data_IF_275483533223
#
_entry.id   IF_275483533223
#
_cell.length_a   1.000
_cell.length_b   1.000
_cell.length_c   1.000
_cell.angle_alpha   90.00
_cell.angle_beta   90.00
_cell.angle_gamma   90.00
#
_symmetry.space_group_name_H-M   'P 1'
#
loop_
_entity.id
_entity.type
_entity.pdbx_description
1 polymer ?
#
# COMPACT_ATOMS: atom_id res chain seq x y z
N UNK A 1 -13.66 -33.94 -23.64
CA UNK A 1 -14.02 -32.92 -22.29
C UNK A 1 -13.10 -32.08 -22.22
N UNK A 2 -13.46 -30.27 -22.28
CA UNK A 2 -11.68 -29.48 -22.62
C UNK A 2 -10.95 -29.23 -21.17
N UNK A 3 -9.84 -28.59 -21.81
CA UNK A 3 -9.18 -29.43 -20.89
C UNK A 3 -8.90 -27.92 -19.88
N UNK A 4 -7.67 -27.79 -18.91
CA UNK A 4 -7.72 -26.35 -18.39
C UNK A 4 -6.80 -25.91 -19.24
N UNK A 5 -6.63 -26.00 -20.21
CA UNK A 5 -5.46 -25.47 -21.15
C UNK A 5 -5.88 -24.68 -22.03
N UNK A 6 -6.83 -25.67 -22.89
CA UNK A 6 -7.89 -24.94 -23.57
C UNK A 6 -8.91 -23.66 -23.18
N UNK A 7 -8.91 -23.84 -21.90
CA UNK A 7 -9.84 -22.85 -21.22
C UNK A 7 -9.02 -21.33 -21.22
N UNK A 8 -7.58 -21.97 -20.86
CA UNK A 8 -6.55 -21.03 -20.76
C UNK A 8 -6.22 -19.70 -21.93
N UNK A 9 -6.03 -20.36 -22.96
CA UNK A 9 -5.95 -20.44 -24.28
C UNK A 9 -6.83 -18.94 -24.99
N UNK A 10 -7.92 -20.10 -24.57
CA UNK A 10 -9.61 -19.36 -24.81
C UNK A 10 -9.73 -17.76 -24.09
N UNK A 11 -8.88 -17.63 -22.46
CA UNK A 11 -8.88 -16.46 -22.03
C UNK A 11 -7.98 -15.77 -22.38
N UNK A 12 -6.98 -16.39 -22.32
CA UNK A 12 -5.42 -15.41 -23.31
C UNK A 12 -6.30 -14.86 -24.40
N UNK A 13 -6.51 -15.64 -25.58
CA UNK A 13 -7.28 -14.60 -26.57
C UNK A 13 -8.28 -14.10 -26.55
N UNK A 14 -9.18 -14.05 -25.66
CA UNK A 14 -10.44 -12.83 -25.43
C UNK A 14 -11.72 -13.38 -25.66
N UNK A 15 -11.94 -15.12 -26.26
CA UNK A 15 -12.86 -15.62 -26.74
C UNK A 15 -13.71 -16.00 -26.17
N UNK A 16 -14.82 -15.10 -25.77
CA UNK A 16 -15.79 -15.65 -24.71
C UNK A 16 -16.53 -16.73 -24.83
N UNK A 17 -16.97 -17.00 -26.59
CA UNK A 17 -17.65 -18.29 -26.57
C UNK A 17 -16.51 -18.74 -26.77
N UNK A 18 -15.29 -18.95 -26.81
CA UNK A 18 -14.68 -20.20 -26.55
C UNK A 18 -14.51 -20.33 -24.81
N UNK A 19 -14.42 -19.88 -24.27
CA UNK A 19 -14.73 -19.74 -22.95
C UNK A 19 -15.96 -20.09 -22.07
N UNK A 20 -17.00 -20.28 -22.58
CA UNK A 20 -18.54 -20.32 -23.02
C UNK A 20 -18.57 -22.17 -23.27
N UNK A 21 -18.46 -22.33 -24.06
CA UNK A 21 -17.92 -23.55 -24.62
C UNK A 21 -17.26 -24.35 -23.74
N UNK A 22 -15.92 -24.15 -23.55
CA UNK A 22 -14.88 -24.94 -22.20
C UNK A 22 -15.86 -25.31 -21.24
N UNK A 23 -16.76 -23.91 -20.91
CA UNK A 23 -17.36 -24.22 -19.21
C UNK A 23 -18.92 -24.98 -19.75
N UNK A 24 -19.19 -24.90 -20.47
CA UNK A 24 -20.31 -25.88 -21.09
C UNK A 24 -20.12 -27.25 -21.10
N UNK A 25 -18.69 -27.62 -21.75
CA UNK A 25 -17.90 -28.90 -21.29
C UNK A 25 -17.57 -29.26 -20.65
N UNK A 26 -17.31 -28.91 -19.43
CA UNK A 26 -17.19 -29.39 -17.99
C UNK A 26 -15.45 -28.72 -17.86
N UNK A 27 -15.07 -27.94 -18.58
CA UNK A 27 -13.63 -27.35 -18.16
C UNK A 27 -14.15 -26.30 -16.52
N UNK A 28 -13.07 -26.68 -15.69
CA UNK A 28 -13.12 -26.35 -14.79
C UNK A 28 -12.27 -25.12 -14.52
N UNK A 29 -13.65 -24.34 -14.17
CA UNK A 29 -13.29 -22.82 -13.88
C UNK A 29 -12.37 -22.08 -12.62
N UNK A 30 -12.16 -23.44 -11.80
CA UNK A 30 -11.25 -23.15 -10.83
C UNK A 30 -9.56 -23.57 -11.10
N UNK A 31 -9.74 -23.95 -12.40
CA UNK A 31 -8.15 -24.73 -12.71
C UNK A 31 -7.18 -23.03 -13.01
N UNK A 32 -6.05 -24.05 -12.17
CA UNK A 32 -4.72 -23.17 -12.02
C UNK A 32 -3.38 -23.66 -13.15
N UNK A 33 -2.55 -23.18 -13.16
CA UNK A 33 -1.24 -23.61 -13.54
C UNK A 33 -0.49 -24.07 -12.46
N UNK A 34 0.58 -24.67 -12.58
CA UNK A 34 1.65 -25.03 -11.46
C UNK A 34 2.17 -24.32 -10.59
N UNK A 35 1.68 -22.83 -10.88
CA UNK A 35 1.91 -21.50 -9.98
C UNK A 35 0.79 -21.04 -9.28
N UNK A 36 -0.37 -21.59 -9.65
CA UNK A 36 -1.26 -21.45 -8.96
C UNK A 36 -1.89 -20.44 -9.52
N UNK A 37 -1.55 -19.61 -10.68
CA UNK A 37 -1.92 -18.87 -11.36
C UNK A 37 -3.26 -19.13 -12.20
N UNK A 38 -4.09 -18.93 -11.66
CA UNK A 38 -6.21 -19.75 -11.71
C UNK A 38 -6.72 -18.56 -13.18
N UNK A 39 -7.76 -19.15 -14.09
CA UNK A 39 -8.27 -18.52 -15.40
C UNK A 39 -8.62 -17.19 -14.96
N UNK A 40 -9.21 -16.95 -13.27
CA UNK A 40 -9.67 -15.61 -13.08
C UNK A 40 -8.14 -14.81 -13.24
N UNK A 41 -6.90 -15.18 -12.93
CA UNK A 41 -6.02 -14.32 -12.59
C UNK A 41 -5.61 -13.66 -14.02
N UNK A 42 -5.61 -14.63 -15.08
CA UNK A 42 -5.49 -14.11 -16.44
C UNK A 42 -6.25 -13.36 -17.21
N UNK A 43 -7.73 -13.54 -17.01
CA UNK A 43 -8.56 -12.90 -17.31
C UNK A 43 -9.04 -11.27 -16.95
N UNK A 44 -8.27 -11.70 -15.33
CA UNK A 44 -8.25 -10.05 -15.09
C UNK A 44 -6.48 -9.07 -15.60
N UNK A 45 -5.71 -10.01 -15.79
CA UNK A 45 -4.61 -9.61 -16.33
C UNK A 45 -4.70 -8.58 -17.81
N UNK A 46 -5.30 -9.87 -18.63
CA UNK A 46 -6.00 -9.38 -20.00
C UNK A 46 -6.96 -8.55 -20.16
N UNK A 47 -7.39 -8.28 -19.12
CA UNK A 47 -8.42 -7.18 -19.14
C UNK A 47 -9.93 -7.25 -19.78
N UNK A 48 -10.14 -8.79 -19.88
CA UNK A 48 -11.28 -9.32 -20.04
C UNK A 48 -12.87 -9.40 -19.19
N UNK A 49 -13.16 -8.23 -18.73
CA UNK A 49 -14.50 -7.71 -17.86
C UNK A 49 -15.65 -9.43 -17.86
N UNK A 50 -15.99 -9.56 -19.25
CA UNK A 50 -17.30 -10.49 -19.47
C UNK A 50 -16.86 -12.29 -18.94
N UNK A 51 -15.23 -12.44 -19.58
CA UNK A 51 -15.00 -13.53 -18.94
C UNK A 51 -14.90 -13.65 -17.26
N UNK A 52 -13.92 -12.65 -16.77
CA UNK A 52 -14.06 -12.42 -15.83
C UNK A 52 -15.48 -12.77 -14.45
N UNK A 53 -16.67 -11.96 -15.42
CA UNK A 53 -17.93 -12.33 -14.94
C UNK A 53 -17.64 -13.78 -14.80
N UNK A 54 -17.80 -14.16 -16.33
CA UNK A 54 -18.44 -15.83 -16.73
C UNK A 54 -17.79 -16.53 -15.65
N UNK A 55 -16.20 -16.60 -15.17
CA UNK A 55 -15.20 -16.94 -14.25
C UNK A 55 -16.04 -17.13 -13.11
N UNK A 56 -16.59 -15.67 -12.30
CA UNK A 56 -16.93 -15.71 -10.96
C UNK A 56 -18.30 -16.53 -10.72
N UNK A 57 -18.97 -16.57 -11.86
CA UNK A 57 -20.63 -17.09 -11.89
C UNK A 57 -20.31 -18.66 -12.21
N UNK A 58 -19.06 -19.19 -12.66
CA UNK A 58 -19.04 -20.38 -12.42
C UNK A 58 -18.26 -20.83 -10.79
N UNK A 59 -17.80 -20.00 -10.16
CA UNK A 59 -17.63 -20.31 -8.64
C UNK A 59 -16.07 -19.95 -8.71
N UNK A 60 -15.39 -19.45 -9.86
CA UNK A 60 -14.25 -19.01 -9.38
C UNK A 60 -13.71 -17.45 -8.06
N UNK A 61 -12.66 -18.18 -7.62
CA UNK A 61 -12.58 -17.68 -5.98
C UNK A 61 -11.86 -16.43 -6.30
N UNK A 62 -12.38 -15.36 -5.99
CA UNK A 62 -12.48 -13.55 -6.86
C UNK A 62 -10.93 -13.14 -5.70
N UNK A 63 -10.80 -14.14 -5.15
CA UNK A 63 -9.37 -13.67 -3.94
C UNK A 63 -8.44 -14.71 -3.98
N UNK A 64 -8.37 -15.83 -5.07
CA UNK A 64 -7.61 -16.46 -5.36
C UNK A 64 -6.21 -15.84 -5.38
N UNK A 65 -5.41 -16.16 -4.93
CA UNK A 65 -3.80 -16.38 -4.63
C UNK A 65 -2.84 -17.36 -5.61
N UNK A 66 -1.97 -16.81 -6.48
CA UNK A 66 -1.06 -17.31 -6.84
C UNK A 66 0.33 -17.72 -5.66
N UNK A 67 1.64 -18.62 -6.46
CA UNK A 67 2.39 -18.44 -5.59
C UNK A 67 2.82 -17.53 -5.14
N UNK A 68 3.19 -16.12 -5.42
CA UNK A 68 3.54 -15.08 -5.41
C UNK A 68 2.63 -14.61 -4.04
N UNK A 69 1.61 -15.05 -3.94
CA UNK A 69 0.67 -13.87 -3.41
C UNK A 69 -0.35 -12.98 -3.76
N UNK A 70 0.01 -12.36 -5.35
CA UNK A 70 -0.89 -11.86 -5.99
C UNK A 70 -2.11 -12.13 -6.61
N UNK A 71 -3.25 -11.29 -6.23
CA UNK A 71 -4.46 -11.63 -6.63
C UNK A 71 -5.19 -11.50 -7.81
N UNK A 72 -6.29 -11.73 -8.16
CA UNK A 72 -6.57 -11.05 -9.59
C UNK A 72 -7.11 -9.79 -9.75
N UNK A 73 -7.47 -9.03 -8.61
CA UNK A 73 -7.66 -7.83 -8.36
C UNK A 73 -5.83 -6.40 -8.67
N UNK A 74 -5.01 -7.66 -8.20
CA UNK A 74 -3.32 -6.85 -8.07
C UNK A 74 -3.25 -7.04 -9.79
N UNK A 75 -3.49 -7.62 -10.61
CA UNK A 75 -3.12 -7.94 -12.03
C UNK A 75 -3.93 -6.87 -12.84
N UNK A 76 -5.38 -6.74 -12.41
CA UNK A 76 -6.47 -5.95 -13.08
C UNK A 76 -6.10 -4.44 -13.16
N UNK A 77 -5.02 -4.12 -11.90
CA UNK A 77 -4.40 -2.97 -11.62
C UNK A 77 -3.68 -2.53 -12.21
N UNK A 78 -2.44 -3.86 -12.36
CA UNK A 78 -1.30 -3.42 -12.74
C UNK A 78 -1.51 -3.31 -14.26
N UNK A 79 -2.77 -3.86 -15.20
CA UNK A 79 -3.04 -3.77 -16.42
C UNK A 79 -3.69 -2.77 -16.86
N UNK A 80 -4.38 -1.79 -15.69
CA UNK A 80 -4.89 -0.99 -15.42
C UNK A 80 -6.70 -0.67 -16.25
N UNK A 81 -6.74 -1.81 -15.80
CA UNK A 81 -8.12 -2.59 -16.45
C UNK A 81 -9.26 -2.36 -15.24
N UNK A 82 -9.36 -0.37 -16.03
CA UNK A 82 -10.47 -0.12 -14.66
C UNK A 82 -12.11 -0.43 -14.79
N UNK A 83 -12.90 -1.04 -15.62
CA UNK A 83 -13.26 -1.85 -15.71
C UNK A 83 -13.91 -3.23 -14.97
N UNK A 84 -12.50 -4.02 -15.41
CA UNK A 84 -12.59 -5.22 -14.33
C UNK A 84 -11.95 -4.66 -12.90
N UNK A 85 -11.19 -3.56 -12.27
CA UNK A 85 -11.20 -3.21 -11.16
C UNK A 85 -12.70 -3.10 -10.86
N UNK A 86 -13.24 -2.39 -11.14
CA UNK A 86 -14.65 -1.95 -11.12
C UNK A 86 -15.52 -2.88 -10.44
N UNK A 87 -15.90 -4.38 -11.38
CA UNK A 87 -16.31 -5.42 -11.19
C UNK A 87 -16.00 -6.32 -10.07
N UNK A 88 -14.47 -5.93 -9.87
CA UNK A 88 -14.03 -6.95 -8.91
C UNK A 88 -14.90 -6.33 -7.38
N UNK A 89 -14.40 -5.18 -7.66
CA UNK A 89 -15.03 -4.28 -5.85
C UNK A 89 -16.68 -4.23 -5.91
N UNK A 90 -17.34 -4.33 -7.10
CA UNK A 90 -18.52 -4.81 -6.66
C UNK A 90 -19.00 -5.89 -5.94
N UNK A 91 -17.98 -7.20 -6.16
CA UNK A 91 -18.23 -8.52 -5.97
C UNK A 91 -16.99 -8.63 -4.84
N UNK A 92 -17.15 -7.64 -3.77
CA UNK A 92 -16.77 -7.41 -2.78
C UNK A 92 -15.12 -8.47 -2.38
N UNK A 93 -14.40 -8.30 -3.57
CA UNK A 93 -12.94 -8.75 -3.28
C UNK A 93 -12.26 -7.89 -1.94
N UNK A 94 -11.47 -8.55 -1.21
CA UNK A 94 -10.55 -7.88 -0.48
C UNK A 94 -9.22 -7.09 -0.70
N UNK A 95 -9.71 -5.42 -0.94
CA UNK A 95 -8.73 -4.42 -1.61
C UNK A 95 -7.61 -4.20 -0.72
N UNK A 96 -7.37 -4.78 0.58
CA UNK A 96 -6.15 -4.72 1.42
C UNK A 96 -4.81 -5.67 1.35
N UNK A 97 -5.24 -6.57 0.66
CA UNK A 97 -4.35 -7.77 0.28
C UNK A 97 -3.04 -7.56 -0.12
N UNK A 98 -2.13 -8.01 -0.15
CA UNK A 98 -0.63 -7.67 -0.19
C UNK A 98 0.20 -9.01 -0.49
N UNK A 99 0.47 -9.18 -1.98
CA UNK A 99 1.42 -9.91 -2.53
C UNK A 99 3.11 -10.05 -1.11
N UNK A 100 3.84 -11.47 -1.62
CA UNK A 100 5.29 -11.57 -0.86
C UNK A 100 5.69 -10.50 -0.29
N UNK A 101 5.64 -9.65 -1.48
CA UNK A 101 6.36 -8.48 -1.58
C UNK A 101 6.32 -7.24 -0.92
N UNK A 102 4.69 -7.53 -0.36
CA UNK A 102 4.64 -6.55 0.29
C UNK A 102 3.67 -5.18 -0.53
N UNK A 103 3.02 -5.76 -1.72
CA UNK A 103 2.89 -4.93 -2.46
C UNK A 103 1.29 -4.97 -2.50
N UNK A 104 0.34 -4.02 -2.79
CA UNK A 104 -1.00 -4.10 -2.54
C UNK A 104 -1.60 -3.50 -4.15
N UNK A 105 -2.75 -3.69 -4.42
CA UNK A 105 -3.40 -3.66 -5.44
C UNK A 105 -3.51 -2.03 -6.21
N UNK A 106 -3.70 -1.56 -4.77
CA UNK A 106 -3.03 0.11 -5.10
C UNK A 106 -2.27 0.59 -5.85
N UNK A 107 -1.23 -0.23 -4.70
CA UNK A 107 0.55 0.11 -4.89
C UNK A 107 0.98 -0.09 -6.38
N UNK A 108 -0.07 -1.32 -7.02
CA UNK A 108 0.43 -1.88 -8.63
C UNK A 108 0.04 -0.74 -9.63
N UNK A 109 -1.30 -0.17 -9.14
CA UNK A 109 -2.38 0.77 -10.42
C UNK A 109 -1.22 1.74 -9.98
N UNK A 110 -0.45 2.47 -8.90
CA UNK A 110 -0.12 3.81 -9.09
C UNK A 110 1.63 3.46 -9.46
N UNK A 111 1.96 2.82 -9.71
CA UNK A 111 2.98 2.48 -10.37
C UNK A 111 3.15 2.73 -12.33
N UNK A 112 1.30 2.68 -12.72
CA UNK A 112 1.47 2.44 -14.10
C UNK A 112 1.40 3.81 -14.58
N UNK A 113 1.48 4.39 -15.59
CA UNK A 113 1.10 5.67 -16.17
C UNK A 113 -0.08 5.60 -16.88
N UNK A 114 -1.38 6.10 -16.42
CA UNK A 114 -2.25 6.44 -17.16
C UNK A 114 -3.52 5.86 -16.17
N UNK A 115 -3.01 4.87 -15.12
CA UNK A 115 -4.08 4.05 -14.76
C UNK A 115 -4.66 4.81 -13.78
N UNK A 116 -5.22 6.12 -13.89
CA UNK A 116 -6.01 7.04 -12.87
C UNK A 116 -6.75 6.47 -12.40
N UNK A 117 -7.68 5.96 -13.11
CA UNK A 117 -9.16 5.37 -12.92
C UNK A 117 -9.37 4.14 -11.59
N UNK A 118 -8.15 3.28 -12.19
CA UNK A 118 -8.30 2.39 -10.91
C UNK A 118 -7.91 3.05 -9.85
N UNK A 119 -6.57 3.50 -9.73
CA UNK A 119 -6.05 3.98 -8.51
C UNK A 119 -7.75 5.34 -7.75
N UNK A 120 -8.03 5.70 -8.50
CA UNK A 120 -9.17 6.57 -8.16
C UNK A 120 -10.13 5.37 -7.26
N UNK A 121 -10.97 3.90 -8.57
CA UNK A 121 -11.59 2.87 -7.81
C UNK A 121 -11.39 2.31 -6.74
N UNK A 122 -9.81 1.89 -6.56
CA UNK A 122 -9.78 1.34 -5.21
C UNK A 122 -9.64 2.55 -3.96
N UNK A 123 -9.20 3.57 -4.04
CA UNK A 123 -9.64 4.87 -3.15
C UNK A 123 -10.85 4.58 -2.53
N UNK A 124 -11.77 4.64 -3.37
CA UNK A 124 -13.19 5.04 -3.18
C UNK A 124 -13.56 3.62 -2.37
N UNK A 125 -13.15 2.53 -2.76
CA UNK A 125 -13.51 1.25 -1.91
C UNK A 125 -12.79 0.87 -0.80
N UNK A 126 -11.40 1.53 -0.29
CA UNK A 126 -10.64 1.39 0.78
C UNK A 126 -11.84 2.68 1.33
N UNK A 127 -11.69 3.97 1.53
CA UNK A 127 -12.24 4.20 2.12
C UNK A 127 -13.99 3.72 2.76
N UNK A 128 -14.62 3.43 1.36
CA UNK A 128 -15.89 2.58 2.10
C UNK A 128 -15.75 1.59 3.24
N UNK A 129 -14.60 0.64 2.86
CA UNK A 129 -13.89 -0.55 3.78
C UNK A 129 -13.42 0.10 4.97
N UNK A 130 -13.31 1.24 5.47
CA UNK A 130 -12.63 1.78 6.44
C UNK A 130 -14.10 3.02 7.16
N UNK A 131 -14.90 3.12 6.91
CA UNK A 131 -15.82 3.56 7.33
C UNK A 131 -15.41 5.10 7.64
N UNK A 132 -14.80 5.80 7.04
CA UNK A 132 -14.02 7.46 6.73
C UNK A 132 -15.29 7.97 5.87
N UNK A 133 -15.75 9.29 6.24
CA UNK A 133 -16.28 10.04 5.44
C UNK A 133 -15.13 11.22 4.67
N UNK A 134 -14.68 11.01 3.45
CA UNK A 134 -13.95 12.12 2.85
C UNK A 134 -14.74 13.35 2.52
N UNK A 135 -15.14 14.20 3.66
CA UNK A 135 -15.88 15.43 3.64
C UNK A 135 -14.58 16.57 3.30
N UNK A 136 -14.57 17.23 1.80
CA UNK A 136 -14.11 18.72 2.25
C UNK A 136 -12.76 18.90 1.19
N UNK A 137 -12.12 18.15 0.51
CA UNK A 137 -10.94 18.04 -0.32
C UNK A 137 -10.72 17.16 -1.43
N UNK A 138 -11.50 17.04 -2.99
CA UNK A 138 -11.75 16.36 -4.05
C UNK A 138 -10.65 15.59 -3.77
N UNK A 139 -10.19 14.46 -4.11
CA UNK A 139 -8.81 13.43 -4.93
C UNK A 139 -8.33 13.72 -6.01
N UNK A 140 -9.04 14.34 -6.53
CA UNK A 140 -9.26 14.47 -7.92
C UNK A 140 -7.68 16.08 -7.82
N UNK A 141 -8.20 16.69 -6.94
CA UNK A 141 -7.10 18.08 -6.34
C UNK A 141 -5.57 17.56 -6.74
N UNK A 142 -5.15 15.95 -5.84
CA UNK A 142 -4.08 15.23 -5.25
C UNK A 142 -3.61 14.77 -7.15
N UNK A 143 -4.22 14.69 -7.84
CA UNK A 143 -4.32 13.89 -9.36
C UNK A 143 -3.64 14.49 -9.95
N UNK A 144 -3.85 16.34 -9.61
CA UNK A 144 -3.46 17.17 -10.85
C UNK A 144 -1.97 17.48 -10.65
N UNK A 145 -1.10 17.24 -9.67
CA UNK A 145 0.44 17.69 -9.50
C UNK A 145 1.07 16.19 -9.05
N UNK A 146 1.65 15.83 -10.76
CA UNK A 146 2.72 15.00 -10.48
C UNK A 146 3.89 15.13 -9.78
N UNK A 147 3.68 14.03 -8.68
CA UNK A 147 5.03 14.18 -8.02
C UNK A 147 4.79 13.39 -6.50
N UNK A 148 3.99 13.96 -5.93
CA UNK A 148 4.05 13.89 -4.97
C UNK A 148 2.56 13.48 -3.94
N UNK A 149 1.46 13.05 -4.95
CA UNK A 149 0.07 12.49 -4.15
C UNK A 149 0.31 10.59 -4.38
N UNK A 150 1.27 10.39 -5.01
CA UNK A 150 1.74 9.05 -5.01
C UNK A 150 2.82 9.07 -4.02
N UNK A 151 3.15 9.67 -3.07
CA UNK A 151 4.15 9.31 -2.37
C UNK A 151 3.54 9.33 -0.95
N UNK A 152 2.11 9.42 -0.61
CA UNK A 152 1.70 10.04 0.57
C UNK A 152 0.61 8.41 0.59
N UNK A 153 0.01 8.35 -0.51
CA UNK A 153 -1.10 6.73 -0.85
C UNK A 153 -0.01 5.72 -0.59
N UNK A 154 1.66 5.90 -0.56
CA UNK A 154 2.60 4.50 0.19
C UNK A 154 2.43 4.19 1.21
N UNK A 155 2.36 4.97 2.35
CA UNK A 155 1.54 5.31 3.81
C UNK A 155 0.78 4.58 4.51
N UNK A 156 -0.09 3.75 3.48
CA UNK A 156 -1.42 3.12 4.03
C UNK A 156 -1.17 1.80 3.95
N UNK A 157 -0.78 1.29 5.10
CA UNK A 157 -0.98 0.61 6.19
C UNK A 157 -0.99 -1.49 5.46
N UNK A 158 0.16 -1.86 6.16
CA UNK A 158 0.35 -3.11 6.80
C UNK A 158 0.81 -3.10 7.99
N UNK A 159 0.12 -3.23 9.29
CA UNK A 159 0.43 -3.33 10.40
C UNK A 159 1.14 -1.87 11.31
N UNK A 160 0.54 -1.61 13.08
CA UNK A 160 0.88 -1.06 13.19
C UNK A 160 2.70 -0.74 12.72
N UNK A 161 3.44 -1.94 13.31
CA UNK A 161 4.94 -2.18 13.18
C UNK A 161 5.54 -1.67 11.41
N UNK A 162 4.67 -1.47 10.64
CA UNK A 162 5.02 -1.49 9.05
C UNK A 162 5.03 0.43 9.24
N UNK A 163 4.51 0.84 9.68
CA UNK A 163 3.67 2.25 9.47
C UNK A 163 5.07 2.97 10.86
N UNK A 164 5.45 2.31 11.77
CA UNK A 164 6.45 3.07 12.84
C UNK A 164 7.70 2.60 12.22
N UNK A 165 7.95 1.46 11.78
CA UNK A 165 9.40 1.56 10.97
C UNK A 165 9.58 2.56 9.26
N UNK A 166 8.55 3.06 8.84
CA UNK A 166 8.72 3.92 7.64
C UNK A 166 8.34 4.85 8.52
N UNK A 167 8.26 6.05 9.49
CA UNK A 167 7.93 7.11 10.45
C UNK A 167 9.64 7.11 10.88
N UNK A 168 10.32 6.05 11.57
CA UNK A 168 11.64 5.70 11.56
C UNK A 168 12.93 6.36 10.23
N UNK A 169 12.70 5.45 9.53
CA UNK A 169 13.42 5.97 8.06
C UNK A 169 12.87 7.16 7.03
N UNK A 170 12.00 7.74 7.82
CA UNK A 170 11.31 9.13 7.39
C UNK A 170 12.27 10.24 7.87
N UNK A 171 12.32 10.02 9.53
CA UNK A 171 13.16 10.52 10.46
C UNK A 171 14.72 10.21 9.67
N UNK A 172 15.26 9.64 10.00
CA UNK A 172 16.47 9.22 9.87
C UNK A 172 16.60 9.85 8.30
N UNK A 173 15.85 10.01 7.10
CA UNK A 173 16.53 10.76 5.98
C UNK A 173 16.16 12.45 6.18
N UNK A 174 15.53 12.57 7.27
CA UNK A 174 15.41 14.27 7.66
C UNK A 174 14.48 14.92 6.47
N UNK A 175 13.27 14.40 6.64
CA UNK A 175 11.94 14.02 5.45
C UNK A 175 11.07 14.70 6.26
N UNK A 176 10.97 16.22 6.38
CA UNK A 176 9.77 17.08 7.45
C UNK A 176 8.82 16.94 6.93
N UNK A 177 8.55 17.16 5.35
CA UNK A 177 6.95 17.01 4.61
C UNK A 177 6.80 15.64 5.01
N UNK A 178 7.20 14.63 4.94
CA UNK A 178 6.49 13.27 4.73
C UNK A 178 6.13 12.72 6.16
N UNK A 179 7.16 13.09 7.08
CA UNK A 179 6.46 12.77 8.60
C UNK A 179 5.56 13.51 9.11
N UNK A 180 5.57 14.93 8.88
CA UNK A 180 4.47 15.71 8.93
C UNK A 180 3.08 14.32 8.40
N UNK A 181 3.22 14.62 7.06
CA UNK A 181 1.74 13.39 6.68
C UNK A 181 1.90 12.35 6.99
N UNK A 182 2.74 11.60 7.47
CA UNK A 182 2.38 10.57 8.01
C UNK A 182 2.01 10.76 9.78
N UNK A 183 2.30 11.55 10.20
CA UNK A 183 1.64 11.14 11.31
C UNK A 183 0.06 12.39 11.33
N UNK A 184 -0.21 13.02 10.39
CA UNK A 184 -1.48 13.61 9.82
C UNK A 184 -1.89 12.50 9.84
N UNK A 185 -1.99 11.38 9.26
CA UNK A 185 -2.27 10.45 8.62
C UNK A 185 -2.13 8.64 9.86
N UNK A 186 -2.00 9.16 11.04
CA UNK A 186 -1.98 8.60 11.96
C UNK A 186 -0.69 7.24 12.25
N UNK A 187 0.47 7.55 11.90
CA UNK A 187 1.00 6.76 12.31
C UNK A 187 1.79 7.12 13.52
N UNK A 188 2.31 5.23 14.11
CA UNK A 188 2.35 5.42 15.49
C UNK A 188 3.56 6.55 15.98
N UNK A 189 3.76 7.51 16.35
CA UNK A 189 4.77 8.44 16.55
C UNK A 189 5.85 7.73 17.84
N UNK A 190 5.02 6.25 18.89
CA UNK A 190 5.75 5.93 19.86
C UNK A 190 6.38 4.78 19.40
N UNK A 191 6.42 4.41 18.44
CA UNK A 191 7.05 3.29 17.81
C UNK A 191 8.57 3.83 17.65
N UNK A 192 9.25 2.60 18.14
CA UNK A 192 10.63 2.37 18.44
C UNK A 192 10.89 0.98 17.45
N UNK A 193 12.52 1.14 16.97
CA UNK A 193 13.05 -0.08 16.43
C UNK A 193 12.99 -1.13 17.35
N UNK A 194 14.21 -2.45 17.24
CA UNK A 194 14.71 -3.32 17.71
C UNK A 194 15.79 -2.94 18.95
N UNK A 195 16.65 -1.54 18.47
CA UNK A 195 17.29 -1.24 19.78
C UNK A 195 16.45 -0.28 20.54
N UNK A 196 15.46 0.22 20.61
CA UNK A 196 14.41 1.03 21.18
C UNK A 196 14.60 2.51 20.37
N UNK A 197 15.35 3.31 19.63
CA UNK A 197 15.38 4.01 18.78
C UNK A 197 13.77 4.24 18.23
N UNK A 198 13.45 5.72 19.08
CA UNK A 198 12.43 6.28 18.25
C UNK A 198 12.67 7.41 17.08
N UNK A 199 11.57 7.81 16.92
CA UNK A 199 11.49 8.92 15.63
C UNK A 199 12.48 10.09 15.56
N UNK A 200 12.36 10.42 17.24
CA UNK A 200 13.38 11.37 18.29
C UNK A 200 14.96 11.23 18.10
N UNK A 201 15.22 10.11 18.18
CA UNK A 201 16.50 9.56 18.26
C UNK A 201 17.09 9.71 16.84
N UNK A 202 16.66 9.32 15.43
CA UNK A 202 16.58 9.27 14.50
C UNK A 202 17.00 11.07 13.60
N UNK A 203 15.91 11.85 14.20
CA UNK A 203 15.74 13.03 14.01
C UNK A 203 17.16 13.57 14.48
N UNK A 204 17.45 13.63 15.75
CA UNK A 204 18.23 14.10 16.46
C UNK A 204 20.16 13.58 15.91
N UNK A 205 20.37 12.25 15.63
CA UNK A 205 20.85 12.22 14.86
C UNK A 205 21.62 12.80 13.57
N UNK A 206 20.40 12.85 12.89
CA UNK A 206 20.61 13.34 11.65
C UNK A 206 20.49 14.70 11.58
N UNK A 207 20.70 15.17 12.81
CA UNK A 207 20.87 16.86 12.77
C UNK A 207 19.69 17.98 12.60
N UNK A 208 18.41 17.18 12.39
CA UNK A 208 17.53 18.22 11.70
C UNK A 208 16.43 18.90 12.72
N UNK A 209 16.77 20.33 13.11
CA UNK A 209 16.28 20.71 14.10
C UNK A 209 14.46 20.72 13.86
N UNK A 210 14.35 21.39 12.67
CA UNK A 210 12.60 21.69 12.89
C UNK A 210 12.04 20.50 12.95
N UNK A 211 12.54 19.27 12.54
CA UNK A 211 12.12 17.54 12.98
C UNK A 211 11.84 17.41 14.34
N UNK A 212 13.17 18.06 14.85
CA UNK A 212 13.31 17.61 16.33
C UNK A 212 12.33 18.82 17.40
N UNK A 213 11.83 19.98 16.77
CA UNK A 213 10.99 20.67 17.24
C UNK A 213 9.53 20.15 17.16
N UNK A 214 9.35 19.91 15.69
CA UNK A 214 7.95 19.52 15.40
C UNK A 214 7.66 17.84 16.24
N UNK A 215 8.95 16.80 16.69
CA UNK A 215 8.21 16.02 17.14
C UNK A 215 8.06 15.66 18.89
N UNK A 216 9.10 17.01 19.40
CA UNK A 216 8.33 17.55 20.82
C UNK A 216 7.21 18.14 20.71
N UNK A 217 7.15 19.16 20.19
CA UNK A 217 5.17 19.71 19.97
C UNK A 217 4.29 18.50 20.03
N UNK A 218 4.71 17.44 19.36
CA UNK A 218 3.86 16.22 19.31
C UNK A 218 3.90 15.12 20.51
N UNK A 219 5.06 15.51 21.42
CA UNK A 219 5.11 15.27 22.69
C UNK A 219 5.93 14.09 22.87
N UNK A 220 6.55 13.96 22.52
CA UNK A 220 8.00 12.94 22.30
C UNK A 220 9.29 14.38 23.32
N UNK A 221 9.92 13.15 24.44
CA UNK A 221 10.48 13.43 25.46
C UNK A 221 11.82 13.26 24.58
N UNK A 222 12.39 14.08 25.08
CA UNK A 222 14.48 14.84 24.80
C UNK A 222 15.01 13.60 25.86
N UNK A 223 14.57 13.35 26.76
CA UNK A 223 15.11 12.32 27.74
C UNK A 223 15.20 10.95 27.62
N UNK A 224 14.15 10.78 26.67
CA UNK A 224 13.62 8.90 26.77
C UNK A 224 15.01 8.35 26.19
N UNK A 225 15.86 8.07 26.91
CA UNK A 225 16.58 6.45 26.68
C UNK A 225 16.06 5.13 25.68
N UNK A 226 17.12 5.49 24.74
CA UNK A 226 16.56 4.02 24.18
C UNK A 226 17.99 2.61 24.94
N UNK A 227 17.82 1.17 24.26
CA UNK A 227 17.87 0.35 24.68
C UNK A 227 19.31 0.36 24.96
N UNK A 228 20.38 1.12 24.56
CA UNK A 228 21.08 0.75 24.92
C UNK A 228 22.19 2.57 25.86
N UNK A 229 21.00 3.25 26.53
CA UNK A 229 20.89 4.58 27.57
C UNK A 229 21.26 5.46 26.82
N UNK A 230 21.41 5.55 25.29
CA UNK A 230 21.22 6.67 24.17
C UNK A 230 20.16 7.12 24.50
N UNK A 231 20.06 9.02 24.92
CA UNK A 231 19.13 9.88 24.58
C UNK A 231 18.67 10.17 23.16
N UNK A 232 18.46 10.76 22.75
CA UNK A 232 18.45 12.00 21.50
C UNK A 232 19.17 13.07 21.92
N UNK A 233 19.20 14.23 22.76
CA UNK A 233 20.31 14.98 23.42
C UNK A 233 21.56 14.25 23.24
N UNK A 234 21.86 13.29 23.60
CA UNK A 234 23.07 12.53 23.99
C UNK A 234 23.55 12.75 22.39
N UNK A 235 22.88 11.77 21.29
CA UNK A 235 23.22 11.69 19.96
C UNK A 235 23.33 13.38 19.28
N UNK A 236 22.54 13.60 19.54
CA UNK A 236 22.66 15.58 19.05
C UNK A 236 24.18 15.99 19.20
N UNK A 237 24.95 15.75 20.75
CA UNK A 237 25.73 16.06 21.08
C UNK A 237 27.50 15.40 20.73
N UNK A 238 27.16 14.26 20.34
CA UNK A 238 27.77 13.34 19.88
C UNK A 238 28.52 13.36 18.61
N UNK A 239 27.36 13.95 18.06
CA UNK A 239 27.23 14.19 16.03
C UNK A 239 27.38 15.51 15.86
N UNK A 240 27.64 16.34 16.69
CA UNK A 240 28.03 17.69 17.00
C UNK A 240 26.92 18.58 16.11
N UNK A 241 25.57 18.18 16.25
CA UNK A 241 24.39 18.96 15.65
C UNK A 241 23.90 20.27 16.89
N UNK A 242 24.30 21.42 16.71
CA UNK A 242 24.12 22.42 17.80
C UNK A 242 22.85 22.90 17.62
N UNK A 243 22.77 22.97 16.66
CA UNK A 243 21.29 23.65 16.35
C UNK A 243 20.28 22.48 17.38
N UNK A 244 20.17 21.15 16.57
CA UNK A 244 19.14 20.01 17.23
C UNK A 244 19.22 20.34 18.78
N UNK A 245 20.44 20.28 18.91
CA UNK A 245 20.89 20.31 20.69
C UNK A 245 20.21 21.41 21.49
N UNK A 246 20.04 22.84 20.60
CA UNK A 246 19.50 23.63 21.44
C UNK A 246 17.94 23.45 21.51
N UNK A 247 17.45 22.90 20.29
CA UNK A 247 15.74 22.92 20.44
C UNK A 247 15.57 21.48 21.52
N UNK A 248 16.49 20.42 21.74
CA UNK A 248 15.84 19.41 22.32
C UNK A 248 16.28 19.86 24.26
N UNK A 249 16.98 20.35 24.23
CA UNK A 249 17.41 21.21 25.64
C UNK A 249 16.39 22.39 25.98
N UNK A 250 15.82 22.89 25.06
CA UNK A 250 14.88 24.09 25.67
C UNK A 250 13.47 23.31 25.67
N UNK A 251 13.51 21.82 25.00
CA UNK A 251 12.07 21.34 25.13
C UNK A 251 12.60 20.80 26.65
N UNK A 252 13.50 19.98 27.32
CA UNK A 252 13.67 19.69 28.62
C UNK A 252 13.67 20.94 29.92
N UNK A 253 13.59 22.17 29.26
CA UNK A 253 13.31 23.38 30.22
C UNK A 253 12.02 23.58 30.50
N UNK A 254 11.24 23.09 30.21
CA UNK A 254 9.36 23.63 30.22
C UNK A 254 8.70 22.22 31.01
#
# INVERSE_FOLDING_TARGET
MATGDELMEAIEGGDESGVKRCLDDGADALHADDEGFTALHMACQEGHDAIAVMLLRKGAKIDATDDDGVTPLMLACEGGHSAVVKMLLKERCDVMRVDKAGRSALFRAACIAGSEDCSRAMLAASADAFGCPVEGKSMADLAGKKSVACKLMLEECVSREGAGKRLLEACEAGRLASVEAMLAGGAPIDFTDGDGWGALHFAAAEGTPELCELLVEKGLKADAAAGDGETPVDLAEEEEHDEAVAVLKASLAK
#
